data_IF_248471058254
#
_entry.id   IF_248471058254
#
_cell.length_a   1.000
_cell.length_b   1.000
_cell.length_c   1.000
_cell.angle_alpha   90.00
_cell.angle_beta   90.00
_cell.angle_gamma   90.00
#
_symmetry.space_group_name_H-M   'P 1'
#
loop_
_entity.id
_entity.type
_entity.pdbx_description
1 polymer ?
#
# COMPACT_ATOMS: atom_id res chain seq x y z
N UNK A 1 8.06 -5.34 -22.66
CA UNK A 1 6.39 -4.46 -21.97
C UNK A 1 6.66 -3.95 -20.65
N UNK A 2 7.41 -4.68 -19.73
CA UNK A 2 7.51 -4.07 -17.94
C UNK A 2 8.27 -3.00 -18.42
N UNK A 3 9.48 -3.09 -18.62
CA UNK A 3 10.34 -1.69 -18.65
C UNK A 3 9.87 -0.92 -18.83
N UNK A 4 9.11 -0.83 -20.04
CA UNK A 4 8.26 0.40 -20.91
C UNK A 4 7.47 1.42 -19.76
N UNK A 5 6.75 0.41 -19.18
CA UNK A 5 5.38 0.70 -18.39
C UNK A 5 5.98 1.52 -16.88
N UNK A 6 7.04 1.46 -16.57
CA UNK A 6 7.61 1.82 -15.16
C UNK A 6 8.14 3.15 -15.83
N UNK A 7 8.80 3.59 -16.93
CA UNK A 7 9.28 4.44 -17.88
C UNK A 7 8.59 5.40 -17.82
N UNK A 8 7.58 5.07 -18.31
CA UNK A 8 5.90 5.86 -18.37
C UNK A 8 5.54 6.25 -17.40
N UNK A 9 5.32 5.66 -16.14
CA UNK A 9 4.80 6.27 -14.85
C UNK A 9 6.18 7.37 -13.67
N UNK A 10 7.74 7.22 -14.50
CA UNK A 10 8.19 7.84 -13.95
C UNK A 10 7.95 9.50 -13.23
N UNK A 11 7.44 10.33 -14.16
CA UNK A 11 7.20 11.69 -14.13
C UNK A 11 5.95 11.95 -12.79
N UNK A 12 4.78 10.44 -12.80
CA UNK A 12 3.84 10.27 -11.95
C UNK A 12 4.37 9.78 -10.49
N UNK A 13 4.89 9.02 -10.38
CA UNK A 13 6.13 8.55 -9.30
C UNK A 13 7.23 9.45 -8.64
N UNK A 14 7.21 10.72 -9.19
CA UNK A 14 7.53 11.82 -8.71
C UNK A 14 6.63 12.67 -7.49
N UNK A 15 5.83 12.99 -8.12
CA UNK A 15 4.63 13.91 -7.89
C UNK A 15 4.12 13.24 -6.16
N UNK A 16 4.66 11.76 -6.38
CA UNK A 16 3.87 10.80 -5.16
C UNK A 16 4.48 11.79 -3.68
N UNK A 17 3.50 12.07 -2.79
CA UNK A 17 3.38 12.68 -1.25
C UNK A 17 2.65 11.24 -0.45
N UNK A 18 1.68 10.34 -0.95
CA UNK A 18 1.13 9.81 -0.26
C UNK A 18 1.11 8.49 -0.51
N UNK A 19 1.37 7.31 0.33
CA UNK A 19 1.67 6.10 -0.55
C UNK A 19 0.72 5.29 0.69
N UNK A 20 -0.73 4.80 0.02
CA UNK A 20 -1.41 4.05 1.38
C UNK A 20 -1.10 2.45 1.11
N UNK A 21 -1.47 1.78 1.64
CA UNK A 21 -1.42 0.36 1.86
C UNK A 21 -2.48 -0.55 2.43
N UNK A 22 -3.15 -0.99 1.61
CA UNK A 22 -3.41 -2.20 2.15
C UNK A 22 -2.71 -3.21 3.01
N UNK A 23 -3.37 -3.66 3.70
CA UNK A 23 -2.87 -4.96 4.56
C UNK A 23 -2.57 -6.09 4.08
N UNK A 24 -4.23 -6.81 4.56
CA UNK A 24 -4.38 -8.19 4.21
C UNK A 24 -3.83 -9.03 2.18
N UNK A 25 -2.80 -9.40 1.89
CA UNK A 25 -2.51 -9.45 0.57
C UNK A 25 -1.60 -8.52 -0.21
N UNK A 26 -1.43 -7.63 0.67
CA UNK A 26 -0.07 -6.27 0.26
C UNK A 26 1.12 -6.51 1.07
N UNK A 27 1.08 -5.88 2.73
CA UNK A 27 1.59 -6.08 3.70
C UNK A 27 2.05 -7.50 4.07
N UNK A 28 0.50 -8.36 4.12
CA UNK A 28 0.85 -9.66 4.52
C UNK A 28 0.58 -10.61 3.41
N UNK A 29 0.60 -11.89 3.34
CA UNK A 29 0.49 -12.66 2.38
C UNK A 29 -1.30 -13.32 2.25
N UNK A 30 -2.00 -12.38 3.15
CA UNK A 30 -3.22 -13.14 3.39
C UNK A 30 -3.80 -13.84 4.27
N UNK A 31 -2.83 -14.43 4.63
CA UNK A 31 -2.90 -15.86 5.41
C UNK A 31 -3.91 -14.74 6.76
N UNK A 32 -4.65 -15.80 7.49
CA UNK A 32 -5.03 -15.26 8.94
C UNK A 32 -4.78 -16.55 9.80
N UNK A 33 -4.12 -16.26 10.87
CA UNK A 33 -3.95 -16.91 12.10
C UNK A 33 -4.79 -16.47 13.18
N UNK A 34 -5.23 -17.94 13.86
CA UNK A 34 -6.33 -17.82 14.82
C UNK A 34 -5.54 -19.05 16.07
N UNK A 35 -5.32 -18.44 17.70
CA UNK A 35 -5.11 -19.49 18.13
C UNK A 35 -6.56 -19.65 19.29
N UNK A 36 -6.41 -20.74 19.98
CA UNK A 36 -7.58 -21.50 20.65
C UNK A 36 -8.68 -20.81 20.99
N UNK A 37 -8.28 -19.38 21.44
CA UNK A 37 -8.76 -18.15 22.00
C UNK A 37 -9.30 -17.31 20.96
N UNK A 38 -8.92 -17.03 20.09
CA UNK A 38 -9.31 -16.66 18.91
C UNK A 38 -8.75 -15.30 18.55
N UNK A 39 -6.95 -15.18 19.17
CA UNK A 39 -6.11 -13.53 19.11
C UNK A 39 -5.69 -13.73 17.77
N UNK A 40 -5.96 -13.22 16.80
CA UNK A 40 -5.40 -12.94 15.35
C UNK A 40 -3.88 -12.56 15.56
N UNK A 41 -2.98 -13.57 14.76
CA UNK A 41 -1.60 -13.15 14.44
C UNK A 41 -1.49 -13.05 12.31
N UNK A 42 -0.67 -12.06 12.32
CA UNK A 42 -0.41 -11.97 11.22
C UNK A 42 0.74 -11.52 11.30
N UNK A 43 1.63 -12.45 9.85
CA UNK A 43 3.06 -12.16 9.47
C UNK A 43 3.24 -11.19 8.47
N UNK A 44 4.26 -10.37 9.31
CA UNK A 44 4.75 -9.28 8.21
C UNK A 44 5.98 -9.50 7.52
N UNK A 45 6.60 -8.68 6.58
CA UNK A 45 7.56 -9.00 6.04
C UNK A 45 8.75 -8.29 6.21
N UNK A 46 9.88 -8.42 6.79
CA UNK A 46 11.04 -7.68 7.60
C UNK A 46 11.50 -6.25 5.78
N UNK A 47 11.33 -6.83 4.81
CA UNK A 47 11.84 -6.17 3.55
C UNK A 47 10.71 -4.95 3.03
N UNK A 48 9.86 -5.36 3.28
CA UNK A 48 8.50 -4.31 3.33
C UNK A 48 8.49 -3.09 4.35
N UNK A 49 8.90 -3.94 5.46
CA UNK A 49 9.19 -2.80 6.76
C UNK A 49 10.78 -1.73 6.26
N UNK A 50 11.09 -2.27 5.87
CA UNK A 50 12.51 -1.57 5.59
C UNK A 50 12.08 -0.52 4.19
N UNK A 51 11.59 -1.07 3.19
CA UNK A 51 11.34 -0.46 2.51
C UNK A 51 10.10 1.23 2.54
N UNK A 52 8.87 1.10 3.53
CA UNK A 52 8.57 1.57 4.14
C UNK A 52 9.51 3.00 4.54
N UNK A 53 10.26 2.63 5.57
CA UNK A 53 11.22 3.32 6.51
C UNK A 53 11.89 3.84 5.31
N UNK A 54 12.57 3.90 3.99
CA UNK A 54 13.13 4.56 3.26
C UNK A 54 12.27 5.42 2.42
N UNK A 55 11.11 5.24 2.28
CA UNK A 55 10.44 6.09 1.70
C UNK A 55 9.86 7.23 2.29
N UNK A 56 9.86 6.95 3.95
CA UNK A 56 9.54 7.81 5.28
C UNK A 56 10.83 8.79 4.96
N UNK A 57 11.98 8.60 5.20
CA UNK A 57 13.39 9.21 4.89
C UNK A 57 13.48 10.03 3.73
N UNK A 58 12.54 9.65 2.83
CA UNK A 58 12.50 10.26 1.20
C UNK A 58 11.15 11.15 1.41
N UNK A 59 10.82 11.51 2.68
CA UNK A 59 9.66 12.62 3.03
C UNK A 59 8.60 12.07 2.45
N UNK A 60 8.36 10.99 1.84
CA UNK A 60 6.69 10.68 1.73
C UNK A 60 5.70 9.99 3.01
N UNK A 61 4.56 10.56 2.88
CA UNK A 61 3.75 10.09 3.87
C UNK A 61 3.30 8.49 3.28
N UNK A 62 3.03 7.58 5.12
CA UNK A 62 2.67 6.38 4.41
C UNK A 62 1.16 6.26 5.17
N UNK A 63 0.88 5.27 4.76
CA UNK A 63 -0.93 5.13 5.56
C UNK A 63 -1.23 3.58 5.69
N UNK A 64 -1.69 2.76 6.23
CA UNK A 64 -2.51 1.74 6.37
C UNK A 64 -4.05 1.79 5.82
N UNK A 65 -4.68 1.16 5.01
CA UNK A 65 -5.96 1.27 5.18
C UNK A 65 -6.64 -0.34 5.11
N UNK A 66 -7.05 -0.46 5.85
CA UNK A 66 -7.62 -2.20 5.81
C UNK A 66 -8.89 -1.94 6.44
N UNK A 67 -9.84 -3.14 5.52
CA UNK A 67 -11.04 -3.50 6.04
C UNK A 67 -11.09 -4.45 7.36
N UNK A 68 -9.82 -5.55 7.14
CA UNK A 68 -9.61 -5.74 8.64
C UNK A 68 -9.54 -5.21 9.98
N UNK A 69 -9.76 -5.61 10.78
CA UNK A 69 -9.89 -5.34 12.28
C UNK A 69 -8.60 -4.76 12.77
N UNK A 70 -7.91 -4.11 13.69
CA UNK A 70 -6.66 -3.59 14.19
C UNK A 70 -6.02 -4.74 14.64
N UNK A 71 -5.32 -4.80 16.14
CA UNK A 71 -4.50 -5.55 16.88
C UNK A 71 -3.35 -5.51 16.04
N UNK A 72 -2.62 -7.03 15.34
CA UNK A 72 -1.47 -6.98 15.11
C UNK A 72 -1.51 -5.71 13.87
N UNK A 73 -2.10 -5.24 12.68
CA UNK A 73 -1.94 -4.16 12.17
C UNK A 73 -1.32 -2.87 12.95
N UNK A 74 -2.12 -2.26 13.65
CA UNK A 74 -1.53 -1.56 14.28
C UNK A 74 -0.74 -1.39 15.63
N UNK A 75 -0.01 -2.98 15.65
CA UNK A 75 1.61 -3.04 16.12
C UNK A 75 2.56 -2.59 15.41
N UNK A 76 2.16 -3.43 14.26
CA UNK A 76 3.11 -3.22 13.11
C UNK A 76 3.07 -1.78 12.76
N UNK A 77 2.19 -0.99 12.53
CA UNK A 77 1.93 0.74 12.34
C UNK A 77 2.97 1.04 13.08
N UNK A 78 2.62 0.83 14.84
CA UNK A 78 3.62 1.82 15.10
C UNK A 78 4.87 1.60 15.23
N UNK A 79 5.08 -0.16 15.35
CA UNK A 79 6.60 -0.38 15.03
C UNK A 79 7.31 0.69 13.57
N UNK A 80 6.63 1.01 12.90
CA UNK A 80 7.32 1.09 11.88
C UNK A 80 7.45 2.83 11.87
N UNK A 81 6.36 3.38 12.60
CA UNK A 81 6.34 4.64 12.92
C UNK A 81 5.35 5.72 11.75
N UNK A 82 4.14 4.90 11.92
CA UNK A 82 3.31 5.25 10.89
C UNK A 82 1.72 5.46 11.39
N UNK A 83 1.48 7.03 11.72
CA UNK A 83 0.68 7.53 11.92
C UNK A 83 -0.55 7.38 11.49
N UNK A 84 -0.93 7.59 10.26
CA UNK A 84 -2.26 7.15 10.21
C UNK A 84 -2.84 5.63 9.85
N UNK A 85 -3.21 5.02 10.56
CA UNK A 85 -3.41 3.53 10.73
C UNK A 85 -4.83 3.48 10.46
N UNK A 86 -5.68 3.48 9.46
CA UNK A 86 -7.25 3.28 9.53
C UNK A 86 -7.59 1.57 9.22
N UNK A 87 -7.74 1.35 10.03
CA UNK A 87 -8.61 -0.26 10.49
C UNK A 87 -9.97 -0.72 10.47
N UNK A 88 -10.65 -1.79 10.39
CA UNK A 88 -12.04 -1.55 9.96
C UNK A 88 -13.23 -0.84 9.09
N UNK A 89 -12.55 -0.33 8.20
CA UNK A 89 -12.69 0.69 7.12
C UNK A 89 -13.65 -0.18 6.06
N UNK A 90 -15.08 0.15 6.22
CA UNK A 90 -15.73 -0.69 5.19
C UNK A 90 -15.75 0.63 3.65
N UNK A 91 -15.75 1.80 3.92
CA UNK A 91 -15.35 2.28 3.01
C UNK A 91 -14.28 3.24 2.41
N UNK A 92 -13.25 2.55 1.88
CA UNK A 92 -12.17 2.63 1.64
C UNK A 92 -12.00 4.31 0.63
N UNK A 93 -12.88 4.39 -0.42
CA UNK A 93 -12.69 5.88 -0.97
C UNK A 93 -13.09 7.03 -0.24
N UNK A 94 -14.03 6.87 0.99
CA UNK A 94 -14.46 8.54 1.92
C UNK A 94 -13.44 8.26 2.69
N UNK A 95 -12.47 7.37 3.41
CA UNK A 95 -11.96 7.37 4.66
C UNK A 95 -10.65 7.78 3.85
N UNK A 96 -10.02 7.24 2.71
CA UNK A 96 -8.86 7.92 2.07
C UNK A 96 -9.42 9.50 1.41
N UNK A 97 -10.48 9.61 0.78
CA UNK A 97 -10.62 11.03 0.72
C UNK A 97 -10.23 12.03 2.08
N UNK A 98 -10.91 11.80 3.20
CA UNK A 98 -10.79 12.35 4.14
C UNK A 98 -9.25 12.68 4.79
N UNK A 99 -8.64 11.60 4.84
CA UNK A 99 -6.90 11.41 5.06
C UNK A 99 -6.84 12.79 3.91
N UNK A 100 -6.92 12.27 2.48
CA UNK A 100 -5.82 13.64 1.49
C UNK A 100 -6.68 15.08 2.06
N UNK A 101 -7.60 15.17 2.47
CA UNK A 101 -8.04 16.35 2.80
C UNK A 101 -7.54 16.53 4.00
N UNK A 102 -7.24 15.86 5.25
CA UNK A 102 -6.37 15.99 6.10
C UNK A 102 -5.13 16.47 6.03
N UNK A 103 -4.45 15.83 5.43
CA UNK A 103 -3.03 15.87 4.76
C UNK A 103 -2.40 17.02 3.62
N UNK A 104 -3.53 17.59 3.22
CA UNK A 104 -3.42 18.52 2.08
C UNK A 104 -2.85 18.07 1.10
N UNK A 105 -2.92 16.46 0.06
CA UNK A 105 -2.54 15.40 -0.54
C UNK A 105 -3.58 15.81 -1.72
N UNK A 106 -3.28 16.24 -2.67
CA UNK A 106 -4.46 15.79 -3.83
C UNK A 106 -4.23 14.18 -4.18
N UNK A 107 -5.59 13.93 -5.10
CA UNK A 107 -5.92 12.57 -5.39
C UNK A 107 -4.57 12.26 -6.59
N UNK A 108 -3.63 12.91 -7.43
CA UNK A 108 -2.93 13.19 -7.98
C UNK A 108 -1.46 12.73 -7.29
N UNK A 109 -1.84 12.89 -6.05
CA UNK A 109 -0.04 12.67 -5.58
C UNK A 109 -0.31 11.26 -4.74
N UNK A 110 -1.60 11.31 -4.78
CA UNK A 110 -2.04 9.66 -4.06
C UNK A 110 -1.27 8.46 -4.67
N UNK A 111 -0.55 7.19 -4.27
CA UNK A 111 -0.65 6.26 -4.30
C UNK A 111 -0.98 5.09 -3.60
N UNK A 112 -1.81 4.25 -4.34
CA UNK A 112 -2.95 2.91 -3.53
C UNK A 112 -2.02 1.70 -4.30
N UNK A 113 -1.55 0.66 -3.31
CA UNK A 113 -1.46 -0.36 -3.20
C UNK A 113 -2.63 -1.63 -2.75
N UNK A 114 -3.14 -2.53 -4.13
CA UNK A 114 -4.21 -3.19 -2.98
C UNK A 114 -4.00 -4.14 -3.84
N UNK A 115 -4.79 -5.58 -3.51
CA UNK A 115 -5.27 -6.90 -4.03
C UNK A 115 -6.31 -7.48 -4.45
N UNK A 116 -7.28 -6.82 -3.81
CA UNK A 116 -8.43 -7.91 -3.50
C UNK A 116 -9.99 -6.31 -4.55
N UNK A 117 -11.03 -7.13 -4.55
CA UNK A 117 -12.36 -5.85 -5.30
C UNK A 117 -12.36 -4.93 -4.53
N UNK A 118 -12.23 -5.08 -2.99
CA UNK A 118 -12.74 -3.69 -2.48
C UNK A 118 -11.85 -3.23 -2.52
N UNK A 119 -10.64 -2.71 -2.53
CA UNK A 119 -9.28 -2.04 -3.32
C UNK A 119 -9.76 -1.36 -4.44
N UNK A 120 -10.58 -1.75 -5.52
CA UNK A 120 -11.18 -1.09 -6.72
C UNK A 120 -11.65 -0.23 -6.66
N UNK A 121 -12.56 -0.25 -5.33
CA UNK A 121 -13.25 1.34 -5.40
C UNK A 121 -12.18 2.78 -4.60
N UNK A 122 -11.45 2.75 -4.72
CA UNK A 122 -10.52 3.51 -4.33
C UNK A 122 -9.90 4.07 -5.44
N UNK A 123 -9.93 3.62 -7.09
CA UNK A 123 -9.40 3.91 -8.19
C UNK A 123 -9.66 5.26 -8.42
N UNK A 124 -11.01 5.66 -8.21
CA UNK A 124 -11.35 7.33 -8.72
C UNK A 124 -10.95 8.23 -8.15
N UNK A 125 -10.16 8.31 -6.94
CA UNK A 125 -9.75 8.89 -5.77
C UNK A 125 -7.95 9.05 -5.64
N UNK A 126 -7.46 8.10 -6.67
CA UNK A 126 -5.95 8.14 -6.34
C UNK A 126 -5.50 8.33 -8.04
N UNK A 127 -4.01 8.71 -7.63
CA UNK A 127 -3.59 9.36 -8.74
C UNK A 127 -2.51 7.94 -9.25
N UNK A 128 -2.36 6.81 -8.28
CA UNK A 128 -1.93 5.32 -9.15
C UNK A 128 -2.07 4.48 -8.31
N UNK A 129 -2.35 3.08 -8.97
CA UNK A 129 -2.96 1.85 -8.57
C UNK A 129 -1.62 1.15 -8.97
N UNK A 130 -1.26 0.32 -7.67
CA UNK A 130 -0.13 -0.67 -8.03
C UNK A 130 -1.09 -2.35 -7.28
N UNK A 131 -0.27 -3.19 -7.73
CA UNK A 131 -1.40 -4.47 -7.39
C UNK A 131 0.32 -5.60 -6.59
N UNK A 132 0.50 -6.25 -5.81
CA UNK A 132 1.19 -7.55 -5.59
C UNK A 132 1.10 -7.87 -7.07
N UNK A 133 2.15 -9.57 -7.17
CA UNK A 133 2.07 -10.46 -8.47
C UNK A 133 0.55 -10.87 -8.19
N UNK A 134 0.21 -11.44 -7.32
CA UNK A 134 -1.13 -12.30 -6.60
C UNK A 134 -1.97 -12.13 -6.25
N UNK A 135 -2.19 -10.62 -6.28
CA UNK A 135 -3.31 -9.64 -5.87
C UNK A 135 -4.50 -10.53 -7.49
N UNK A 136 -5.89 -10.57 -6.79
CA UNK A 136 -7.15 -10.70 -7.72
C UNK A 136 -7.24 -10.07 -8.95
N UNK A 137 -7.38 -10.80 -10.01
CA UNK A 137 -7.24 -10.55 -11.36
C UNK A 137 -8.18 -9.43 -11.91
N UNK A 138 -9.32 -8.85 -11.93
CA UNK A 138 -9.37 -7.32 -11.84
C UNK A 138 -8.88 -6.27 -11.21
N UNK A 139 -8.23 -6.75 -10.25
CA UNK A 139 -7.27 -5.38 -9.53
C UNK A 139 -5.98 -5.13 -10.19
N UNK A 140 -4.97 -6.36 -10.73
CA UNK A 140 -4.13 -6.51 -11.50
C UNK A 140 -4.37 -6.26 -12.99
N UNK A 141 -5.76 -5.88 -13.58
CA UNK A 141 -5.76 -5.43 -14.78
C UNK A 141 -6.47 -3.47 -14.55
N UNK A 142 -6.52 -3.48 -13.46
CA UNK A 142 -7.06 -1.81 -13.02
C UNK A 142 -5.59 -1.14 -13.06
N UNK A 143 -4.68 -1.49 -12.53
CA UNK A 143 -3.60 -1.11 -11.63
C UNK A 143 -2.77 -0.12 -12.75
N UNK A 144 -1.60 0.46 -12.26
CA UNK A 144 -1.35 1.26 -13.29
C UNK A 144 0.16 0.55 -13.40
N UNK A 145 0.35 -0.72 -12.42
CA UNK A 145 1.76 -1.14 -12.60
C UNK A 145 1.76 -2.29 -11.49
N UNK A 146 1.87 -3.55 -12.29
CA UNK A 146 1.93 -5.25 -11.34
C UNK A 146 2.89 -5.42 -10.89
N UNK A 147 3.52 -5.25 -9.25
CA UNK A 147 4.49 -5.52 -9.17
C UNK A 147 5.27 -7.06 -9.23
N UNK A 148 6.34 -7.82 -9.66
CA UNK A 148 7.00 -9.33 -9.36
C UNK A 148 6.71 -10.34 -7.98
N UNK A 149 6.68 -9.30 -7.03
CA UNK A 149 6.65 -9.88 -5.68
C UNK A 149 5.09 -9.82 -5.01
N UNK A 150 4.79 -10.84 -4.59
CA UNK A 150 3.43 -11.45 -4.33
C UNK A 150 3.41 -10.15 -3.14
N UNK A 151 2.20 -10.42 -2.35
CA UNK A 151 1.85 -9.78 -1.26
C UNK A 151 2.52 -10.63 0.11
N UNK A 152 3.56 -9.37 1.14
CA UNK A 152 4.10 -9.99 1.91
C UNK A 152 5.06 -10.82 2.23
N UNK A 153 5.78 -10.35 0.74
CA UNK A 153 7.25 -11.05 0.45
C UNK A 153 7.91 -10.04 -0.50
N UNK A 154 7.88 -9.02 0.32
CA UNK A 154 9.10 -7.77 -0.76
C UNK A 154 8.04 -7.23 -1.95
N UNK A 155 6.68 -6.93 -1.89
CA UNK A 155 5.84 -6.48 -3.04
C UNK A 155 6.24 -4.70 -2.59
N UNK A 156 6.19 -4.30 -1.22
CA UNK A 156 5.99 -2.82 -1.19
C UNK A 156 7.53 -2.41 -0.74
N UNK A 157 8.86 -3.50 -0.63
CA UNK A 157 10.03 -3.12 -1.04
C UNK A 157 10.39 -2.78 -2.13
N UNK A 158 9.66 -3.56 -3.10
CA UNK A 158 10.15 -3.58 -4.97
C UNK A 158 9.45 -2.10 -5.29
N UNK A 159 8.23 -1.87 -4.54
CA UNK A 159 7.75 -0.32 -4.79
C UNK A 159 8.47 0.59 -4.87
N UNK A 160 8.98 0.55 -2.92
CA UNK A 160 9.79 1.61 -2.37
C UNK A 160 10.94 1.70 -3.59
N UNK A 161 11.78 1.04 -4.02
CA UNK A 161 13.00 0.81 -4.98
C UNK A 161 12.51 1.99 -6.14
N UNK A 162 11.60 1.48 -6.61
CA UNK A 162 10.96 2.22 -7.67
C UNK A 162 11.03 3.26 -7.82
N UNK A 163 10.01 3.95 -6.86
CA UNK A 163 9.58 5.43 -6.32
C UNK A 163 10.90 5.88 -6.45
N UNK A 164 11.62 5.19 -5.38
CA UNK A 164 13.38 5.78 -5.38
C UNK A 164 14.13 6.64 -6.14
N UNK A 165 14.48 4.83 -6.93
CA UNK A 165 15.20 5.26 -8.17
C UNK A 165 14.00 6.75 -9.62
N UNK A 166 12.77 6.55 -8.89
CA UNK A 166 12.13 7.05 -9.99
C UNK A 166 12.44 8.93 -9.45
N UNK A 167 12.71 8.74 -8.55
CA UNK A 167 12.96 10.29 -7.85
C UNK A 167 14.59 11.02 -7.83
N UNK A 168 15.56 9.99 -8.10
CA UNK A 168 16.59 10.11 -8.35
C UNK A 168 17.48 10.07 -6.76
N UNK A 169 17.01 9.51 -6.07
CA UNK A 169 16.89 9.68 -4.65
C UNK A 169 17.64 8.03 -3.80
#
# INVERSE_FOLDING_TARGET
MKRLRWWLLRHRLRSIQLLVLDVDGVLTDGGLWFDAEGHLSKRFDVRDGLGIRLLQQAGLQIAFLSGGQGGATEVRARQLGISHCLVGIKDKPAALTALQQQLGVSSAQTAFVGDDLNDLAVRPVVGLLFAPADACRPVRHSADAVLRRRGGHGAVRELAERILQGCGR
#
